data_IF_959849131802
#
_entry.id   IF_959849131802
#
_cell.length_a   1.000
_cell.length_b   1.000
_cell.length_c   1.000
_cell.angle_alpha   90.00
_cell.angle_beta   90.00
_cell.angle_gamma   90.00
#
_symmetry.space_group_name_H-M   'P 1'
#
loop_
_entity.id
_entity.type
_entity.pdbx_description
1 polymer ?
#
# COMPACT_ATOMS: atom_id res chain seq x y z
N UNK A 1 16.99 -6.02 6.16
CA UNK A 1 18.06 -7.22 6.47
C UNK A 1 17.07 -8.81 6.62
N UNK A 2 17.33 -9.66 5.49
CA UNK A 2 16.39 -10.84 5.57
C UNK A 2 16.61 -11.58 6.99
N UNK A 3 15.71 -11.28 8.33
CA UNK A 3 15.90 -11.91 9.05
C UNK A 3 16.40 -13.42 9.44
N UNK A 4 16.30 -14.42 8.44
CA UNK A 4 15.90 -15.88 8.57
C UNK A 4 16.63 -16.46 6.84
N UNK A 5 17.93 -17.44 7.34
CA UNK A 5 18.65 -17.63 6.65
C UNK A 5 17.64 -18.71 5.35
N UNK A 6 18.40 -19.19 4.39
CA UNK A 6 17.45 -19.66 3.34
C UNK A 6 18.01 -21.46 3.97
N UNK A 7 18.68 -21.50 5.01
CA UNK A 7 19.03 -23.03 6.01
C UNK A 7 18.08 -22.86 6.95
N UNK A 8 17.54 -22.39 7.85
CA UNK A 8 17.02 -22.21 8.74
C UNK A 8 15.71 -21.98 7.89
N UNK A 9 15.25 -21.47 6.89
CA UNK A 9 13.32 -21.83 6.32
C UNK A 9 13.93 -22.99 6.01
N UNK A 10 14.95 -23.89 5.17
CA UNK A 10 14.34 -25.14 4.88
C UNK A 10 13.85 -25.71 5.92
N UNK A 11 15.13 -26.08 6.80
CA UNK A 11 15.00 -26.86 8.34
C UNK A 11 13.05 -26.52 9.06
N UNK A 12 12.71 -25.69 8.57
CA UNK A 12 11.03 -24.87 9.09
C UNK A 12 10.65 -25.97 8.44
N UNK A 13 10.45 -26.08 6.97
CA UNK A 13 9.76 -26.43 5.91
C UNK A 13 9.78 -27.84 6.06
N UNK A 14 10.94 -28.42 6.36
CA UNK A 14 10.88 -30.01 6.62
C UNK A 14 10.64 -30.32 7.95
N UNK A 15 10.61 -29.12 8.95
CA UNK A 15 9.71 -30.00 10.27
C UNK A 15 8.56 -29.39 9.61
N UNK A 16 7.94 -28.97 9.09
CA UNK A 16 6.38 -28.84 9.29
C UNK A 16 6.06 -29.73 8.43
N UNK A 17 6.43 -30.43 7.17
CA UNK A 17 6.42 -31.61 6.31
C UNK A 17 6.48 -32.72 7.03
N UNK A 18 7.33 -33.09 7.97
CA UNK A 18 7.63 -33.99 8.64
C UNK A 18 6.41 -34.78 9.51
N UNK A 19 5.26 -33.88 9.66
CA UNK A 19 4.18 -34.22 10.39
C UNK A 19 3.98 -34.36 11.68
N UNK A 20 5.33 -34.24 12.35
CA UNK A 20 5.67 -34.84 14.07
C UNK A 20 4.59 -33.69 14.83
N UNK A 21 5.16 -32.30 13.74
CA UNK A 21 4.07 -31.81 15.04
C UNK A 21 3.14 -31.09 14.60
N UNK A 22 1.83 -30.80 15.35
CA UNK A 22 0.37 -30.68 15.20
C UNK A 22 0.37 -29.53 14.24
N UNK A 23 0.60 -29.48 12.98
CA UNK A 23 0.67 -28.45 12.40
C UNK A 23 1.11 -27.02 12.27
N UNK A 24 1.19 -25.63 11.42
CA UNK A 24 2.03 -24.66 11.37
C UNK A 24 2.05 -23.76 12.99
N UNK A 25 1.19 -23.92 13.68
CA UNK A 25 1.32 -23.56 15.29
C UNK A 25 2.75 -24.05 15.94
N UNK A 26 2.73 -25.35 16.01
CA UNK A 26 3.47 -25.91 17.01
C UNK A 26 4.84 -25.74 16.69
N UNK A 27 4.86 -26.07 15.25
CA UNK A 27 6.74 -25.79 14.28
C UNK A 27 6.65 -24.09 14.26
N UNK A 28 6.12 -23.16 14.05
CA UNK A 28 5.91 -21.91 14.61
C UNK A 28 6.83 -21.39 15.78
N UNK A 29 6.11 -22.15 16.98
CA UNK A 29 6.29 -22.22 18.34
C UNK A 29 7.82 -22.36 18.89
N UNK A 30 8.09 -23.72 18.23
CA UNK A 30 9.43 -24.16 18.02
C UNK A 30 10.66 -23.68 17.80
N UNK A 31 10.42 -22.91 16.34
CA UNK A 31 11.43 -22.01 15.65
C UNK A 31 11.56 -20.39 15.83
N UNK A 32 10.41 -20.10 16.90
CA UNK A 32 10.42 -18.69 17.42
C UNK A 32 10.11 -17.97 15.89
N UNK A 33 9.45 -18.00 14.87
CA UNK A 33 8.65 -17.18 13.98
C UNK A 33 7.18 -17.38 14.00
N UNK A 34 6.73 -16.45 13.15
CA UNK A 34 5.05 -16.36 13.31
C UNK A 34 4.49 -17.80 12.46
N UNK A 35 3.18 -17.98 13.03
CA UNK A 35 2.64 -19.32 12.18
C UNK A 35 2.45 -19.23 10.97
N UNK A 36 2.32 -17.63 10.61
CA UNK A 36 1.69 -17.10 9.10
C UNK A 36 2.88 -17.39 8.17
N UNK A 37 3.98 -16.72 8.62
CA UNK A 37 5.22 -16.94 8.14
C UNK A 37 5.54 -18.75 7.58
N UNK A 38 5.36 -19.29 8.23
CA UNK A 38 5.47 -20.93 8.38
C UNK A 38 4.92 -21.00 6.96
N UNK A 39 3.31 -21.21 6.85
CA UNK A 39 2.65 -21.21 5.96
C UNK A 39 2.62 -20.55 3.96
N UNK A 40 3.23 -19.18 4.59
CA UNK A 40 4.43 -18.87 3.61
C UNK A 40 5.43 -19.62 3.02
N UNK A 41 5.92 -20.01 3.85
CA UNK A 41 7.29 -20.84 3.15
C UNK A 41 7.18 -22.07 2.64
N UNK A 42 5.94 -23.10 3.41
CA UNK A 42 5.54 -24.41 2.39
C UNK A 42 4.54 -24.04 1.57
N UNK A 43 3.73 -23.30 1.34
CA UNK A 43 3.27 -23.02 0.35
C UNK A 43 4.09 -22.34 -1.32
N UNK A 44 5.23 -21.63 -0.68
CA UNK A 44 6.05 -21.09 -1.41
C UNK A 44 7.33 -22.59 -2.04
N UNK A 45 7.31 -23.40 -0.70
CA UNK A 45 8.34 -24.54 -1.57
C UNK A 45 7.75 -25.17 -2.03
N UNK A 46 6.13 -25.51 -1.98
CA UNK A 46 5.08 -26.55 -3.10
C UNK A 46 5.12 -25.96 -4.21
N UNK A 47 4.94 -24.96 -4.31
CA UNK A 47 5.23 -24.11 -5.31
C UNK A 47 6.68 -24.38 -6.64
N UNK A 48 7.48 -23.76 -5.49
CA UNK A 48 8.75 -23.67 -6.24
C UNK A 48 10.02 -24.37 -5.69
N UNK A 49 9.86 -25.07 -4.58
CA UNK A 49 11.07 -26.28 -3.91
C UNK A 49 12.12 -25.17 -3.45
N UNK A 50 13.29 -25.56 -3.82
CA UNK A 50 14.19 -24.77 -2.79
C UNK A 50 14.55 -23.52 -2.85
N UNK A 51 14.27 -23.12 -4.21
CA UNK A 51 14.43 -21.90 -5.42
C UNK A 51 13.47 -20.48 -4.10
N UNK A 52 12.34 -20.76 -4.10
CA UNK A 52 11.50 -20.18 -3.03
C UNK A 52 12.28 -19.68 -1.94
N UNK A 53 13.00 -20.67 -1.43
CA UNK A 53 13.45 -20.04 -0.29
C UNK A 53 14.85 -19.42 0.25
N UNK A 54 15.39 -19.14 -0.98
CA UNK A 54 16.60 -18.56 -1.61
C UNK A 54 16.19 -16.68 -1.54
N UNK A 55 17.17 -16.10 -1.16
CA UNK A 55 17.34 -14.32 -0.97
C UNK A 55 17.01 -14.15 -3.10
N UNK A 56 16.19 -13.73 -3.26
CA UNK A 56 16.25 -12.95 -4.67
C UNK A 56 15.63 -11.39 -4.32
N UNK A 57 15.95 -10.33 -4.85
CA UNK A 57 15.34 -9.10 -5.06
C UNK A 57 15.42 -9.15 -6.29
N UNK A 58 13.92 -9.42 -6.34
CA UNK A 58 12.75 -9.18 -7.45
C UNK A 58 12.48 -7.39 -7.94
N UNK A 59 12.75 -7.06 -9.29
CA UNK A 59 12.48 -5.91 -9.79
C UNK A 59 11.22 -6.07 -10.86
N UNK A 60 10.03 -5.33 -10.56
CA UNK A 60 8.85 -6.05 -11.32
C UNK A 60 8.50 -3.81 -12.30
N UNK A 61 8.39 -4.47 -13.19
CA UNK A 61 8.36 -3.14 -14.00
C UNK A 61 6.93 -2.98 -14.14
N UNK A 62 6.24 -1.88 -14.65
CA UNK A 62 4.71 -1.93 -14.82
C UNK A 62 4.17 -2.54 -15.19
N UNK A 63 4.45 -3.44 -16.34
CA UNK A 63 3.76 -4.10 -17.33
C UNK A 63 3.66 -5.48 -16.82
N UNK A 64 4.97 -5.79 -16.12
CA UNK A 64 4.57 -7.45 -15.31
C UNK A 64 3.55 -7.17 -14.03
N UNK A 65 3.49 -5.63 -13.03
CA UNK A 65 2.89 -5.44 -12.71
C UNK A 65 0.70 -5.37 -13.20
N UNK A 66 0.90 -4.99 -13.92
CA UNK A 66 -0.72 -4.98 -15.00
C UNK A 66 -1.07 -6.56 -14.97
N UNK A 67 -0.34 -7.21 -15.80
CA UNK A 67 -0.33 -9.26 -16.11
C UNK A 67 -0.66 -9.46 -14.95
N UNK A 68 0.32 -9.35 -13.99
CA UNK A 68 -0.38 -9.69 -12.04
C UNK A 68 -1.67 -9.35 -11.89
N UNK A 69 -1.98 -8.25 -11.88
CA UNK A 69 -3.50 -8.01 -11.53
C UNK A 69 -4.35 -8.52 -12.34
N UNK A 70 -3.97 -8.10 -13.47
CA UNK A 70 -5.35 -8.82 -14.82
C UNK A 70 -5.40 -10.15 -14.35
N UNK A 71 -4.87 -10.78 -14.33
CA UNK A 71 -4.66 -12.41 -14.29
C UNK A 71 -5.55 -12.25 -12.82
N UNK A 72 -5.06 -11.97 -11.64
CA UNK A 72 -5.74 -12.06 -10.45
C UNK A 72 -7.44 -11.78 -10.24
N UNK A 73 -7.50 -10.55 -10.97
CA UNK A 73 -9.23 -10.20 -11.49
C UNK A 73 -9.38 -11.46 -12.32
N UNK A 74 -9.20 -11.57 -13.65
CA UNK A 74 -9.53 -12.75 -14.30
C UNK A 74 -10.28 -14.08 -13.60
N UNK A 75 -9.02 -14.71 -12.57
CA UNK A 75 -9.08 -15.65 -12.12
C UNK A 75 -9.60 -15.75 -10.82
N UNK A 76 -10.46 -14.60 -10.37
CA UNK A 76 -10.62 -13.93 -8.98
C UNK A 76 -10.01 -14.91 -8.03
N UNK A 77 -8.75 -14.43 -7.78
CA UNK A 77 -7.52 -15.25 -6.92
C UNK A 77 -7.28 -14.12 -6.00
N UNK A 78 -7.21 -14.75 -4.67
CA UNK A 78 -6.38 -14.05 -3.56
C UNK A 78 -4.98 -13.28 -4.02
N UNK A 79 -4.60 -12.58 -3.33
CA UNK A 79 -3.33 -11.99 -3.69
C UNK A 79 -2.26 -13.14 -2.80
N UNK A 80 -2.20 -13.90 -2.00
CA UNK A 80 -1.73 -14.93 -1.69
C UNK A 80 -1.55 -16.21 -2.53
N UNK A 81 -2.46 -16.62 -3.33
CA UNK A 81 -2.63 -17.71 -4.75
C UNK A 81 -1.61 -17.00 -5.72
N UNK A 82 -2.57 -15.59 -6.02
CA UNK A 82 -1.65 -14.71 -7.22
C UNK A 82 -0.26 -15.01 -6.83
N UNK A 83 0.03 -14.72 -5.76
CA UNK A 83 1.94 -14.50 -5.34
C UNK A 83 2.36 -16.17 -5.15
N UNK A 84 1.82 -17.10 -5.43
CA UNK A 84 2.41 -18.55 -5.54
C UNK A 84 2.55 -18.49 -7.05
N UNK A 85 1.53 -18.08 -7.98
CA UNK A 85 1.49 -18.26 -9.18
C UNK A 85 2.69 -17.70 -9.79
N UNK A 86 2.67 -16.34 -9.31
CA UNK A 86 3.70 -15.20 -10.53
C UNK A 86 5.33 -15.22 -9.64
N UNK A 87 5.67 -16.14 -8.53
CA UNK A 87 6.38 -16.72 -7.63
C UNK A 87 7.15 -15.05 -6.67
N UNK A 88 5.57 -14.43 -6.15
CA UNK A 88 6.33 -13.14 -5.83
C UNK A 88 6.31 -13.21 -4.22
N UNK A 89 7.43 -13.00 -3.55
CA UNK A 89 7.96 -13.29 -2.37
C UNK A 89 6.72 -13.11 -1.55
N UNK A 90 6.29 -11.88 -1.13
CA UNK A 90 5.26 -11.07 -0.50
C UNK A 90 4.19 -10.43 -1.02
N UNK A 91 3.12 -11.42 -0.61
CA UNK A 91 1.75 -11.64 -1.56
C UNK A 91 1.03 -9.98 -1.37
N UNK A 92 1.40 -9.10 0.07
CA UNK A 92 0.86 -8.18 0.29
C UNK A 92 1.32 -6.70 -0.74
N UNK A 93 2.92 -7.20 -1.30
CA UNK A 93 2.89 -5.60 -2.58
C UNK A 93 2.13 -5.99 -3.44
N UNK A 94 1.27 -7.17 -4.07
CA UNK A 94 -0.03 -7.48 -5.00
C UNK A 94 -0.96 -6.19 -4.51
N UNK A 95 -1.31 -6.24 -3.26
CA UNK A 95 -2.22 -5.48 -2.93
C UNK A 95 -2.24 -4.06 -2.70
N UNK A 96 -1.09 -3.47 -2.88
CA UNK A 96 0.27 -2.26 -2.98
C UNK A 96 -0.41 -2.15 -4.41
N UNK A 97 0.73 -2.61 -5.58
CA UNK A 97 0.00 -2.83 -6.64
C UNK A 97 -1.54 -2.31 -7.22
N UNK A 98 -2.31 -3.06 -6.49
CA UNK A 98 -3.69 -2.85 -6.63
C UNK A 98 -4.43 -1.33 -6.19
N UNK A 99 -3.51 -0.96 -5.05
CA UNK A 99 -3.85 0.15 -5.04
C UNK A 99 -3.72 1.24 -5.70
N UNK A 100 -2.34 1.16 -6.21
CA UNK A 100 -2.10 1.97 -6.58
C UNK A 100 -2.46 2.50 -8.65
N UNK A 101 -2.56 1.31 -8.64
CA UNK A 101 -3.77 1.15 -10.10
C UNK A 101 -5.05 1.65 -9.79
N UNK A 102 -5.67 1.39 -8.79
CA UNK A 102 -7.16 1.69 -8.57
C UNK A 102 -6.73 3.77 -8.15
N UNK A 103 -5.93 4.31 -7.94
CA UNK A 103 -6.00 5.65 -7.34
C UNK A 103 -5.22 6.37 -8.67
N UNK A 104 -4.44 5.43 -10.03
CA UNK A 104 -3.79 6.58 -10.85
C UNK A 104 -2.92 5.56 -11.75
N UNK A 105 -4.08 4.62 -12.66
CA UNK A 105 -3.95 3.74 -13.59
C UNK A 105 -2.26 2.91 -13.88
N UNK A 106 -2.12 2.35 -14.68
CA UNK A 106 -0.92 2.53 -15.44
C UNK A 106 0.73 3.39 -14.90
N UNK A 107 0.54 4.53 -14.83
CA UNK A 107 1.37 5.47 -15.05
C UNK A 107 1.96 5.32 -13.16
N UNK A 108 0.89 5.18 -12.71
CA UNK A 108 1.11 4.86 -10.68
C UNK A 108 1.44 3.47 -10.83
N UNK A 109 1.78 2.70 -11.66
CA UNK A 109 2.61 1.17 -11.56
C UNK A 109 3.90 0.93 -11.97
N UNK A 110 4.56 2.13 -12.61
CA UNK A 110 6.09 2.70 -12.99
C UNK A 110 6.60 2.57 -11.84
N UNK A 111 7.69 2.42 -11.80
CA UNK A 111 8.78 3.16 -10.51
C UNK A 111 9.04 4.90 -11.09
N UNK A 112 8.55 5.49 -10.02
CA UNK A 112 8.28 6.54 -10.47
C UNK A 112 10.24 6.68 -9.74
N UNK A 113 10.68 7.61 -10.85
CA UNK A 113 12.09 8.01 -10.82
C UNK A 113 12.51 8.51 -9.03
N UNK A 114 13.51 8.17 -8.73
CA UNK A 114 13.97 8.39 -7.27
C UNK A 114 14.70 9.84 -7.45
N UNK A 115 13.56 10.62 -7.28
CA UNK A 115 13.42 11.77 -7.80
C UNK A 115 13.53 12.79 -6.44
N UNK A 116 14.54 13.27 -5.98
CA UNK A 116 13.46 14.36 -4.73
C UNK A 116 12.87 14.12 -3.68
N UNK A 117 13.44 13.74 -2.56
CA UNK A 117 12.61 14.31 -1.26
C UNK A 117 12.14 15.37 -1.45
N UNK A 118 10.74 15.58 -2.05
CA UNK A 118 10.07 16.56 -1.20
C UNK A 118 10.10 17.17 -0.20
N UNK A 119 11.21 17.85 -0.05
CA UNK A 119 10.77 18.16 1.76
C UNK A 119 9.39 18.69 1.93
N UNK A 120 8.87 17.96 2.49
CA UNK A 120 7.34 18.27 2.53
C UNK A 120 7.62 19.99 3.28
N UNK A 121 7.00 21.09 2.79
CA UNK A 121 6.62 22.19 3.29
C UNK A 121 6.38 21.64 4.81
N UNK A 122 7.03 21.59 6.17
CA UNK A 122 7.07 21.49 7.13
C UNK A 122 5.50 22.84 7.19
N UNK A 123 4.28 21.85 7.46
CA UNK A 123 3.00 22.88 7.95
C UNK A 123 3.73 23.58 8.83
N UNK A 124 4.24 24.65 8.27
CA UNK A 124 4.18 26.21 8.88
C UNK A 124 2.99 26.39 8.87
N UNK A 125 1.57 26.14 9.39
CA UNK A 125 0.92 26.81 9.92
C UNK A 125 1.32 27.89 10.54
N UNK A 126 1.24 29.45 9.80
CA UNK A 126 2.34 29.99 10.62
C UNK A 126 1.88 30.41 12.01
N UNK A 127 2.69 30.24 12.82
CA UNK A 127 2.69 30.24 14.46
C UNK A 127 1.25 31.20 14.40
N UNK A 128 0.22 30.94 15.27
CA UNK A 128 -0.88 31.80 15.51
C UNK A 128 -0.35 32.69 16.51
N UNK A 129 0.19 33.60 15.93
CA UNK A 129 0.36 35.21 16.95
C UNK A 129 -0.46 35.58 17.11
N UNK A 130 -0.36 35.39 18.75
CA UNK A 130 -1.75 35.99 19.25
C UNK A 130 -1.13 37.72 20.09
N UNK A 131 -0.96 37.67 18.66
CA UNK A 131 -0.91 39.63 18.90
C UNK A 131 -2.58 40.13 18.12
N UNK A 132 -2.86 40.64 19.34
CA UNK A 132 -4.42 41.63 19.24
C UNK A 132 -4.26 42.10 17.79
N UNK A 133 -5.36 42.28 17.04
CA UNK A 133 -5.38 42.50 15.88
C UNK A 133 -5.55 44.43 16.04
N UNK A 134 -5.32 45.07 16.95
CA UNK A 134 -4.21 46.15 17.26
C UNK A 134 -3.28 46.60 16.54
N UNK A 135 -2.47 45.81 16.84
CA UNK A 135 -0.72 45.61 16.36
C UNK A 135 -0.34 45.06 15.60
N UNK A 136 -1.10 44.99 14.01
CA UNK A 136 -1.28 44.44 12.64
C UNK A 136 -0.92 45.98 11.74
N UNK A 137 0.07 45.71 11.17
CA UNK A 137 -0.24 47.32 10.14
C UNK A 137 -1.31 46.71 9.05
N UNK A 138 -1.82 47.85 8.44
CA UNK A 138 -3.30 48.27 7.55
C UNK A 138 -2.49 46.83 6.51
N UNK A 139 -1.17 46.49 5.77
CA UNK A 139 -1.18 46.11 4.90
C UNK A 139 -1.02 44.40 5.21
N UNK A 140 -0.64 44.20 6.61
CA UNK A 140 -0.44 42.73 6.80
C UNK A 140 -1.63 42.37 7.16
N UNK A 141 -2.58 43.42 7.45
CA UNK A 141 -4.53 42.65 7.38
C UNK A 141 -4.90 42.64 5.82
N UNK A 142 -4.56 43.08 4.90
CA UNK A 142 -4.68 42.97 3.79
C UNK A 142 -4.52 41.81 2.92
N UNK A 143 -2.84 41.33 3.15
CA UNK A 143 -2.10 40.18 3.01
C UNK A 143 -3.61 39.25 3.12
N UNK A 144 -3.63 38.60 4.83
CA UNK A 144 -4.38 37.93 5.43
C UNK A 144 -5.66 37.83 4.71
N UNK A 145 -6.64 39.10 4.66
CA UNK A 145 -7.39 39.05 3.84
C UNK A 145 -7.89 38.13 2.69
N UNK A 146 -6.69 38.68 1.90
CA UNK A 146 -6.37 38.17 0.41
C UNK A 146 -6.07 36.42 0.53
N UNK A 147 -5.12 36.47 1.48
CA UNK A 147 -5.15 34.95 1.86
C UNK A 147 -5.96 34.06 2.25
N UNK A 148 -7.07 34.57 2.93
CA UNK A 148 -8.36 33.97 3.56
C UNK A 148 -9.52 33.77 2.56
N UNK A 149 -9.50 35.05 1.16
CA UNK A 149 -10.41 35.37 0.47
C UNK A 149 -9.47 34.03 -0.88
N UNK A 150 -8.92 33.55 -0.61
CA UNK A 150 -8.31 32.80 -2.08
C UNK A 150 -8.86 31.12 -1.54
N UNK A 151 -8.10 30.94 0.07
CA UNK A 151 -8.08 29.38 0.50
C UNK A 151 -9.70 29.63 0.46
N UNK A 152 -10.65 30.12 0.96
CA UNK A 152 -12.42 30.15 1.02
C UNK A 152 -12.62 29.77 -0.82
N UNK A 153 -12.14 30.56 -1.91
CA UNK A 153 -12.33 30.29 -3.26
C UNK A 153 -12.15 28.73 -3.50
N UNK A 154 -10.62 28.41 -3.38
CA UNK A 154 -10.36 27.28 -3.59
C UNK A 154 -11.52 25.81 -2.60
N UNK A 155 -12.32 26.18 -1.59
CA UNK A 155 -12.32 25.05 -0.67
C UNK A 155 -14.16 25.26 -1.47
N UNK A 156 -14.80 26.53 -1.88
CA UNK A 156 -16.04 26.36 -2.70
C UNK A 156 -15.67 25.80 -4.05
N UNK A 157 -14.41 25.59 -4.87
CA UNK A 157 -14.33 25.31 -6.17
C UNK A 157 -14.73 23.73 -5.83
N UNK A 158 -13.73 22.97 -4.44
CA UNK A 158 -13.28 21.62 -4.13
C UNK A 158 -15.42 20.72 -3.76
N UNK A 159 -15.64 21.93 -2.97
CA UNK A 159 -17.46 21.45 -2.85
C UNK A 159 -18.06 21.44 -4.14
N UNK A 160 -17.75 22.28 -4.52
CA UNK A 160 -18.55 22.28 -6.38
C UNK A 160 -18.18 21.10 -7.09
N UNK A 161 -17.08 20.65 -7.03
CA UNK A 161 -16.42 19.27 -7.60
C UNK A 161 -17.19 17.86 -7.12
N UNK A 162 -17.13 18.55 -5.49
CA UNK A 162 -17.54 16.97 -5.21
C UNK A 162 -19.13 16.78 -5.22
N UNK A 163 -20.14 17.91 -5.04
CA UNK A 163 -21.52 17.78 -5.14
C UNK A 163 -21.66 17.84 -6.54
N UNK A 164 -20.86 17.49 -7.81
CA UNK A 164 -21.04 17.46 -9.03
C UNK A 164 -20.50 16.01 -9.83
N UNK A 165 -19.56 15.30 -8.76
CA UNK A 165 -19.42 14.24 -9.15
C UNK A 165 -19.96 13.20 -8.41
N UNK A 166 -21.06 13.75 -7.46
CA UNK A 166 -22.20 12.83 -6.37
C UNK A 166 -23.89 12.80 -7.05
N UNK A 167 -24.14 11.63 -8.36
CA UNK A 167 -25.30 11.98 -8.85
C UNK A 167 -26.27 11.56 -7.82
N UNK A 168 -27.06 12.29 -7.70
CA UNK A 168 -28.35 12.20 -7.11
C UNK A 168 -28.96 11.18 -6.51
N UNK A 169 -28.68 10.64 -5.14
CA UNK A 169 -29.38 10.33 -4.04
C UNK A 169 -30.81 10.76 -3.73
N UNK A 170 -31.51 11.02 -4.66
CA UNK A 170 -33.19 10.99 -4.79
C UNK A 170 -33.75 10.69 -6.10
N UNK A 171 -34.47 9.72 -6.43
CA UNK A 171 -35.67 9.03 -6.86
C UNK A 171 -35.81 7.39 -7.09
N UNK A 172 -36.77 7.27 -5.69
CA UNK A 172 -37.68 6.77 -5.75
C UNK A 172 -38.71 6.69 -4.45
N UNK A 173 -39.98 7.67 -4.90
CA UNK A 173 -41.44 7.68 -4.41
C UNK A 173 -42.12 6.60 -5.38
N UNK A 174 -41.97 5.29 -4.51
CA UNK A 174 -42.72 4.33 -4.74
C UNK A 174 -44.55 4.74 -4.66
N UNK A 175 -45.02 4.53 -6.08
CA UNK A 175 -46.39 4.61 -6.22
C UNK A 175 -46.98 3.65 -5.36
#
# INVERSE_FOLDING_TARGET
MSKHSAQFKRAVVEDYLSGKYGGSGAVAHRHGVDHGTVRIWVAAWRAHGEAALQKKYSRYDGQFKLKVLQFMHTKALSCPETAAIFDIRNPSVISVWKRRYDSGGMQALEPRPRGRSVEQPKSSAPPVSSKSDEARTKEELLKELNYLRMENAYLKKLDALIRSESPTAQRKKRK
#
